data_IF_509436412836
#
_entry.id   IF_509436412836
#
_cell.length_a   1.000
_cell.length_b   1.000
_cell.length_c   1.000
_cell.angle_alpha   90.00
_cell.angle_beta   90.00
_cell.angle_gamma   90.00
#
_symmetry.space_group_name_H-M   'P 1'
#
loop_
_entity.id
_entity.type
_entity.pdbx_description
1 polymer ?
#
# COMPACT_ATOMS: atom_id res chain seq x y z
N UNK A 1 8.21 -5.78 -20.77
CA UNK A 1 7.65 -6.27 -19.59
C UNK A 1 8.23 -6.87 -18.41
N UNK A 2 9.63 -6.73 -18.47
CA UNK A 2 10.43 -7.57 -16.97
C UNK A 2 10.78 -6.28 -16.34
N UNK A 3 10.53 -5.01 -16.66
CA UNK A 3 11.07 -3.31 -16.32
C UNK A 3 10.06 -3.39 -15.83
N UNK A 4 8.55 -3.46 -15.97
CA UNK A 4 7.91 -3.13 -15.47
C UNK A 4 6.89 -3.70 -14.43
N UNK A 5 7.29 -5.44 -14.38
CA UNK A 5 7.22 -5.90 -13.07
C UNK A 5 7.85 -5.64 -11.89
N UNK A 6 9.37 -5.31 -12.10
CA UNK A 6 10.90 -4.58 -11.66
C UNK A 6 10.24 -3.36 -10.82
N UNK A 7 9.65 -2.39 -11.91
CA UNK A 7 9.16 -1.49 -11.09
C UNK A 7 7.64 -1.44 -10.14
N UNK A 8 6.83 -2.12 -10.61
CA UNK A 8 5.76 -2.91 -9.53
C UNK A 8 6.10 -3.23 -8.16
N UNK A 9 7.14 -4.29 -8.17
CA UNK A 9 7.61 -4.85 -7.28
C UNK A 9 7.78 -4.08 -5.81
N UNK A 10 9.26 -2.67 -6.83
CA UNK A 10 10.05 -1.73 -6.06
C UNK A 10 9.20 -1.04 -5.31
N UNK A 11 7.53 -0.43 -6.28
CA UNK A 11 6.57 0.20 -5.64
C UNK A 11 5.37 -0.28 -5.01
N UNK A 12 5.70 -1.14 -4.73
CA UNK A 12 4.56 -2.35 -3.79
C UNK A 12 5.62 -2.07 -2.25
N UNK A 13 6.69 -2.69 -2.55
CA UNK A 13 7.83 -2.94 -1.13
C UNK A 13 7.96 -1.40 -0.57
N UNK A 14 8.18 -0.29 -1.09
CA UNK A 14 7.89 0.96 -0.37
C UNK A 14 6.98 1.07 -0.37
N UNK A 15 5.71 1.56 -0.69
CA UNK A 15 4.33 1.43 -0.35
C UNK A 15 3.71 0.25 0.90
N UNK A 16 4.38 -0.77 0.88
CA UNK A 16 4.26 -2.15 2.24
C UNK A 16 4.79 -1.30 3.39
N UNK A 17 6.58 -0.69 3.27
CA UNK A 17 7.16 -0.10 4.40
C UNK A 17 6.37 1.09 5.03
N UNK A 18 5.86 2.08 4.07
CA UNK A 18 5.15 2.81 4.37
C UNK A 18 3.95 2.67 4.84
N UNK A 19 2.84 1.63 4.82
CA UNK A 19 1.94 1.37 5.34
C UNK A 19 2.14 0.56 6.73
N UNK A 20 3.24 0.20 6.93
CA UNK A 20 3.05 -0.32 8.56
C UNK A 20 4.06 0.62 9.10
N UNK A 21 4.77 1.71 9.04
CA UNK A 21 5.18 2.42 9.88
C UNK A 21 3.93 3.64 9.87
N UNK A 22 2.84 3.68 9.51
CA UNK A 22 1.63 4.02 9.99
C UNK A 22 0.62 3.49 10.40
N UNK A 23 0.20 2.29 10.64
CA UNK A 23 -0.17 1.01 11.13
C UNK A 23 0.01 1.27 12.82
N UNK A 24 1.56 1.31 13.06
CA UNK A 24 2.65 1.29 13.85
C UNK A 24 2.11 2.83 14.78
N UNK A 25 1.81 3.56 13.87
CA UNK A 25 2.18 5.22 14.27
C UNK A 25 0.55 5.54 14.94
N UNK A 26 -0.46 4.75 14.24
CA UNK A 26 -2.29 4.70 14.47
C UNK A 26 -2.53 3.97 16.00
N UNK A 27 -1.58 3.01 15.84
CA UNK A 27 -1.45 1.95 17.06
C UNK A 27 -1.13 2.39 18.23
N UNK A 28 -0.31 3.96 17.99
CA UNK A 28 0.45 4.16 19.16
C UNK A 28 -0.47 5.65 19.65
N UNK A 29 0.33 5.69 21.34
CA UNK A 29 -0.47 6.84 22.47
C UNK A 29 -0.43 8.03 21.48
N UNK A 30 0.73 8.47 21.11
CA UNK A 30 0.42 9.37 19.78
C UNK A 30 -0.29 9.86 19.20
N UNK A 31 -1.12 8.86 18.34
CA UNK A 31 -2.03 8.64 17.41
C UNK A 31 -3.05 9.43 18.76
N UNK A 32 -3.35 9.43 19.35
CA UNK A 32 -4.60 9.87 20.47
C UNK A 32 -4.64 10.86 20.78
N UNK A 33 -3.40 11.35 20.73
CA UNK A 33 -3.01 13.14 21.09
C UNK A 33 -3.30 13.93 20.38
N UNK A 34 -3.39 13.59 18.77
CA UNK A 34 -4.18 14.12 17.61
C UNK A 34 -5.74 14.26 17.79
N UNK A 35 -5.47 15.74 16.90
CA UNK A 35 -7.25 16.27 16.80
C UNK A 35 -7.65 15.36 16.27
N UNK A 36 -9.21 15.19 16.05
CA UNK A 36 -9.59 13.69 15.22
C UNK A 36 -10.14 14.09 14.14
N UNK A 37 -9.76 15.08 13.36
CA UNK A 37 -10.12 14.90 11.80
C UNK A 37 -8.67 14.73 11.37
N UNK A 38 -7.78 14.47 12.19
CA UNK A 38 -6.33 14.30 11.81
C UNK A 38 -5.77 12.86 11.99
N UNK A 39 -6.57 12.83 13.19
CA UNK A 39 -6.64 10.80 13.65
C UNK A 39 -8.16 10.15 12.22
N UNK A 40 -9.29 10.73 11.90
CA UNK A 40 -9.39 10.30 10.64
C UNK A 40 -9.02 10.14 9.69
N UNK A 41 -7.72 11.15 9.14
CA UNK A 41 -7.60 11.16 8.10
C UNK A 41 -6.09 10.05 7.81
N UNK A 42 -5.43 9.77 8.91
CA UNK A 42 -4.35 8.68 9.01
C UNK A 42 -4.64 7.72 8.70
N UNK A 43 -6.07 7.30 9.41
CA UNK A 43 -6.83 5.98 9.49
C UNK A 43 -7.72 5.96 7.62
N UNK A 44 -7.74 7.02 7.14
CA UNK A 44 -8.62 7.13 5.56
C UNK A 44 -7.02 7.33 4.99
N UNK A 45 -6.14 7.33 5.26
CA UNK A 45 -4.92 7.16 4.51
C UNK A 45 -4.41 5.58 4.81
N UNK A 46 -4.23 5.62 5.59
CA UNK A 46 -3.90 4.18 5.83
C UNK A 46 -4.55 3.10 5.13
N UNK A 47 -6.14 3.07 5.07
CA UNK A 47 -7.13 2.33 4.21
C UNK A 47 -6.61 2.56 2.50
N UNK A 48 -6.51 3.72 2.02
CA UNK A 48 -5.91 4.10 0.40
C UNK A 48 -4.48 3.10 0.46
N UNK A 49 -4.18 3.46 1.64
CA UNK A 49 -2.14 2.58 1.00
C UNK A 49 -2.64 0.96 0.85
N UNK A 50 -3.76 0.36 1.75
CA UNK A 50 -3.39 -0.63 1.67
C UNK A 50 -4.56 -1.54 0.87
N UNK A 51 -5.25 -0.36 0.28
CA UNK A 51 -6.65 -0.64 -1.16
C UNK A 51 -4.88 -0.94 -2.52
N UNK A 52 -4.42 0.19 -2.42
CA UNK A 52 -3.45 0.57 -3.09
C UNK A 52 -2.57 -0.65 -3.66
N UNK A 53 -1.89 -0.97 -2.45
CA UNK A 53 -1.00 -2.53 -2.48
C UNK A 53 -1.68 -3.60 -2.37
N UNK A 54 -3.11 -4.10 -2.60
CA UNK A 54 -3.85 -4.92 -3.05
C UNK A 54 -4.40 -5.15 -4.60
N UNK A 55 -4.18 -3.56 -5.01
CA UNK A 55 -4.11 -3.26 -6.45
C UNK A 55 -2.83 -3.69 -7.42
N UNK A 56 -1.62 -3.33 -6.82
CA UNK A 56 -0.37 -3.93 -7.24
C UNK A 56 0.02 -5.19 -7.14
N UNK A 57 -0.10 -5.93 -5.90
CA UNK A 57 -0.63 -7.44 -5.67
C UNK A 57 -1.28 -7.90 -7.12
N UNK A 58 -2.15 -7.67 -7.50
CA UNK A 58 -3.22 -7.74 -8.62
C UNK A 58 -2.18 -7.91 -9.90
N UNK A 59 -2.03 -6.67 -10.19
CA UNK A 59 -1.29 -5.87 -10.99
C UNK A 59 -0.20 -6.77 -11.54
N UNK A 60 0.65 -7.34 -10.55
CA UNK A 60 2.07 -8.17 -10.49
C UNK A 60 1.85 -9.70 -10.78
N UNK A 61 0.41 -10.09 -10.21
CA UNK A 61 0.29 -11.28 -10.57
C UNK A 61 -0.34 -11.87 -11.82
N UNK A 62 -1.35 -10.27 -12.72
CA UNK A 62 -1.82 -10.88 -13.85
C UNK A 62 -0.41 -10.52 -15.01
N UNK A 63 0.56 -9.83 -15.11
CA UNK A 63 1.74 -9.50 -15.56
C UNK A 63 2.30 -10.96 -15.61
N UNK A 64 2.27 -11.64 -14.76
CA UNK A 64 3.21 -12.91 -14.26
C UNK A 64 2.55 -14.06 -14.62
N UNK A 65 1.84 -13.81 -15.02
CA UNK A 65 0.56 -14.90 -15.62
C UNK A 65 0.85 -15.18 -17.31
N UNK A 66 1.10 -16.53 -17.77
CA UNK A 66 1.77 -16.48 -19.35
C UNK A 66 0.59 -16.45 -20.52
N UNK A 67 -0.53 -16.59 -20.20
CA UNK A 67 -1.71 -17.04 -20.73
C UNK A 67 -2.71 -16.62 -21.19
N UNK A 68 -2.41 -15.05 -21.42
CA UNK A 68 -3.16 -13.93 -21.87
C UNK A 68 -2.76 -13.22 -23.16
N UNK A 69 -2.36 -14.54 -24.07
CA UNK A 69 -2.16 -13.87 -25.74
C UNK A 69 -2.91 -14.74 -26.49
N UNK A 70 -4.27 -14.22 -26.41
CA UNK A 70 -4.92 -14.25 -27.67
C UNK A 70 -4.90 -13.28 -28.45
#
# INVERSE_FOLDING_TARGET
>A
MIDVIQRLHRERDALEAKTEKLCKFIASRRHEELPDFQREMLVAQYHAMQTYLGILKLRIADLMTPERAE
#
